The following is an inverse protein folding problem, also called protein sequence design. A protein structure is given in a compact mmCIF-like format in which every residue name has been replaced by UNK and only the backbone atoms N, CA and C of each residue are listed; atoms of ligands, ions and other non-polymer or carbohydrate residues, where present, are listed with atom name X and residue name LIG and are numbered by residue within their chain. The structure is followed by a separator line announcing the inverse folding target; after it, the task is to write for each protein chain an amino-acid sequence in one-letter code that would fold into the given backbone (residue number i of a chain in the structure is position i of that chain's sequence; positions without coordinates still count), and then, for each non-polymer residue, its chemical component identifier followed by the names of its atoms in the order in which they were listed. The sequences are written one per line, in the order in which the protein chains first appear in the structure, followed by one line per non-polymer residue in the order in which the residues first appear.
data_IF_510475750931
#
_entry.id   IF_510475750931
#
_cell.length_a   1.000
_cell.length_b   1.000
_cell.length_c   1.000
_cell.angle_alpha   90.00
_cell.angle_beta   90.00
_cell.angle_gamma   90.00
#
_symmetry.space_group_name_H-M   'P 1'
#
loop_
_entity.id
_entity.type
_entity.pdbx_description
1 polymer ?
#
# COMPACT_ATOMS: atom_id res chain seq x y z
N UNK A 1 1.38 16.34 2.75
CA UNK A 1 2.18 15.86 1.90
C UNK A 1 3.25 16.97 1.12
N UNK A 2 4.29 16.90 1.62
CA UNK A 2 4.84 17.81 0.75
C UNK A 2 4.78 17.76 -0.91
N UNK A 3 4.76 19.05 -1.20
CA UNK A 3 5.33 19.34 -2.94
C UNK A 3 6.86 19.48 -3.47
N UNK A 4 7.55 18.79 -4.02
CA UNK A 4 8.63 18.92 -3.46
C UNK A 4 8.86 19.22 -5.27
N UNK A 5 10.34 19.72 -5.65
CA UNK A 5 11.03 19.75 -6.99
C UNK A 5 11.48 18.16 -7.62
N UNK A 6 11.60 17.10 -7.01
CA UNK A 6 11.90 16.05 -7.43
C UNK A 6 9.98 15.09 -6.34
N UNK A 7 9.50 14.48 -7.63
CA UNK A 7 8.42 13.49 -7.58
C UNK A 7 8.51 11.79 -8.05
N UNK A 8 8.04 11.34 -7.62
CA UNK A 8 8.37 9.82 -8.33
C UNK A 8 7.12 9.33 -8.27
N UNK A 9 6.96 8.78 -9.30
CA UNK A 9 5.46 8.43 -10.29
C UNK A 9 5.55 7.06 -10.67
N UNK A 10 4.36 6.24 -10.88
CA UNK A 10 4.72 5.05 -11.47
C UNK A 10 5.15 4.83 -13.01
N UNK A 11 5.91 4.23 -12.91
CA UNK A 11 6.44 3.76 -14.65
C UNK A 11 4.93 3.74 -15.72
N UNK A 12 4.34 2.78 -14.94
CA UNK A 12 3.27 2.78 -16.03
C UNK A 12 2.71 4.16 -16.72
N UNK A 13 2.51 5.14 -15.62
CA UNK A 13 1.90 6.15 -15.71
C UNK A 13 2.84 6.93 -16.99
N UNK A 14 4.22 6.56 -17.54
CA UNK A 14 4.55 7.73 -18.26
C UNK A 14 4.68 6.21 -19.89
N UNK A 15 4.61 6.94 -21.22
CA UNK A 15 5.40 6.48 -22.11
C UNK A 15 5.84 7.46 -23.26
N UNK A 16 6.98 6.87 -23.97
CA UNK A 16 7.84 7.34 -24.32
C UNK A 16 7.52 7.95 -26.06
N UNK A 17 6.06 7.80 -26.55
CA UNK A 17 5.57 8.04 -27.62
C UNK A 17 3.94 8.20 -26.79
N UNK A 18 3.51 9.30 -27.64
CA UNK A 18 2.40 9.42 -27.37
C UNK A 18 1.55 8.60 -28.31
N UNK A 19 0.03 8.24 -27.89
CA UNK A 19 -0.83 7.54 -28.80
C UNK A 19 -2.44 8.28 -27.80
N UNK A 20 -3.41 8.48 -29.48
CA UNK A 20 -4.53 9.03 -29.35
C UNK A 20 -5.26 8.77 -27.96
N UNK A 21 -5.40 7.36 -27.78
CA UNK A 21 -6.19 6.25 -26.46
C UNK A 21 -5.00 6.58 -25.21
N UNK A 22 -4.05 7.12 -25.03
CA UNK A 22 -2.93 7.30 -24.07
C UNK A 22 -3.62 8.77 -23.28
N UNK A 23 -3.80 8.72 -22.24
CA UNK A 23 -4.19 9.78 -21.74
C UNK A 23 -3.06 10.08 -20.38
N UNK A 24 -2.37 9.29 -20.11
CA UNK A 24 -1.20 9.60 -19.35
C UNK A 24 -0.17 10.28 -19.60
N UNK A 25 1.05 10.12 -18.90
CA UNK A 25 2.38 11.22 -18.94
C UNK A 25 3.32 10.26 -20.42
N UNK A 26 3.60 11.77 -21.63
CA UNK A 26 4.22 11.58 -22.38
C UNK A 26 5.00 12.60 -22.92
N UNK A 27 6.22 12.72 -23.83
CA UNK A 27 6.74 14.00 -24.26
C UNK A 27 5.43 14.90 -24.93
N UNK A 28 5.37 16.11 -24.41
CA UNK A 28 4.49 17.05 -24.62
C UNK A 28 3.42 17.47 -23.92
N UNK A 29 2.66 16.09 -23.04
CA UNK A 29 1.37 16.15 -22.49
C UNK A 29 1.83 16.57 -21.25
N UNK A 30 0.38 16.87 -20.74
CA UNK A 30 0.12 17.34 -19.41
C UNK A 30 -0.79 16.50 -18.41
N UNK A 31 -0.22 16.40 -17.44
CA UNK A 31 -1.31 15.77 -16.34
C UNK A 31 -1.22 16.45 -15.34
N UNK A 32 -2.37 16.27 -14.26
CA UNK A 32 -2.44 16.47 -12.83
C UNK A 32 -1.78 15.89 -12.22
N UNK A 33 -1.60 16.16 -10.92
CA UNK A 33 -0.96 15.56 -10.04
C UNK A 33 -1.43 15.30 -8.97
N UNK A 34 -2.12 14.46 -8.45
CA UNK A 34 -3.09 14.23 -7.30
C UNK A 34 -3.06 14.91 -6.00
N UNK A 35 -3.81 15.65 -5.55
CA UNK A 35 -3.85 17.23 -5.18
C UNK A 35 -2.98 18.43 -5.02
N UNK A 36 -2.12 18.13 -6.30
CA UNK A 36 -1.30 19.14 -6.94
C UNK A 36 -2.09 20.46 -7.99
N UNK A 37 -2.30 22.11 -7.47
CA UNK A 37 -3.02 23.06 -7.72
C UNK A 37 -3.20 23.16 -9.14
N UNK A 38 -1.80 22.65 -9.62
CA UNK A 38 -1.39 23.09 -11.22
C UNK A 38 -1.15 22.16 -11.87
N UNK A 39 -1.58 21.33 -12.98
CA UNK A 39 -0.39 20.08 -13.43
C UNK A 39 0.88 20.72 -14.02
N UNK A 40 1.69 19.33 -14.16
CA UNK A 40 2.54 19.16 -14.88
C UNK A 40 2.84 18.92 -16.12
N UNK A 41 3.91 19.28 -17.41
CA UNK A 41 3.94 18.99 -18.82
C UNK A 41 5.18 18.14 -18.72
N UNK A 42 5.49 16.85 -19.28
CA UNK A 42 6.64 16.10 -19.31
C UNK A 42 7.10 17.16 -20.62
N UNK A 43 8.62 17.95 -20.30
CA UNK A 43 8.98 18.54 -21.21
C UNK A 43 10.26 17.16 -22.26
N UNK A 44 10.80 16.70 -21.54
CA UNK A 44 11.73 16.10 -22.50
C UNK A 44 11.85 14.31 -20.96
N UNK A 45 12.84 13.57 -21.11
CA UNK A 45 13.32 12.12 -20.31
C UNK A 45 14.63 11.73 -20.64
N UNK A 46 14.91 11.39 -19.81
CA UNK A 46 16.13 10.52 -19.64
C UNK A 46 16.07 8.87 -19.73
N UNK A 47 16.82 8.00 -20.30
CA UNK A 47 16.92 6.76 -20.55
C UNK A 47 18.54 6.01 -19.56
N UNK A 48 18.90 5.03 -19.08
CA UNK A 48 19.87 4.36 -19.25
C UNK A 48 20.27 3.53 -20.69
N UNK A 49 21.32 2.77 -20.38
CA UNK A 49 22.23 2.31 -21.78
C UNK A 49 21.07 0.91 -21.86
N UNK A 50 20.23 0.31 -21.21
CA UNK A 50 19.60 0.00 -21.34
C UNK A 50 17.82 0.00 -22.19
N UNK A 51 18.11 1.66 -22.18
CA UNK A 51 16.80 2.14 -22.85
C UNK A 51 15.48 2.13 -21.92
N UNK A 52 16.11 1.55 -20.33
CA UNK A 52 15.00 2.09 -19.63
C UNK A 52 15.04 3.53 -19.05
N UNK A 53 13.71 4.08 -18.90
CA UNK A 53 13.14 5.23 -18.45
C UNK A 53 13.98 5.95 -17.16
N UNK A 54 14.89 6.36 -16.96
CA UNK A 54 15.30 6.70 -15.07
C UNK A 54 14.77 8.01 -15.24
N UNK A 55 14.35 8.94 -15.74
CA UNK A 55 14.16 10.75 -15.26
C UNK A 55 13.13 11.53 -16.50
N UNK A 56 12.40 11.93 -15.73
CA UNK A 56 11.74 12.70 -16.28
C UNK A 56 11.57 14.39 -16.21
N UNK A 57 11.43 15.18 -16.96
CA UNK A 57 11.83 16.62 -16.49
C UNK A 57 10.46 17.42 -16.95
N UNK A 58 10.01 17.74 -16.15
CA UNK A 58 8.32 18.42 -16.36
C UNK A 58 8.68 19.77 -15.86
N UNK A 59 7.75 20.65 -16.92
CA UNK A 59 7.43 22.11 -16.52
C UNK A 59 6.00 21.62 -15.58
N UNK A 60 5.64 22.41 -14.26
CA UNK A 60 5.19 23.15 -13.49
C UNK A 60 4.13 24.13 -14.33
N UNK A 61 2.79 24.13 -14.92
CA UNK A 61 2.25 25.27 -15.39
C UNK A 61 1.11 25.82 -14.44
N UNK A 62 1.77 27.09 -14.16
CA UNK A 62 1.45 27.78 -12.78
C UNK A 62 1.17 29.07 -13.79
N UNK A 63 1.09 29.51 -14.51
CA UNK A 63 1.22 30.58 -16.05
C UNK A 63 -0.57 31.17 -15.54
N UNK A 64 -0.95 31.93 -16.24
CA UNK A 64 -1.73 32.83 -16.14
C UNK A 64 -2.84 32.59 -16.92
N UNK A 65 -2.59 31.76 -18.08
CA UNK A 65 -3.59 30.54 -18.52
C UNK A 65 -4.14 29.00 -18.19
N UNK A 66 -4.74 28.38 -17.09
CA UNK A 66 -5.02 27.96 -16.78
C UNK A 66 -4.70 26.50 -17.63
N UNK A 67 -3.87 25.55 -17.80
CA UNK A 67 -4.04 23.92 -18.52
C UNK A 67 -5.19 23.07 -17.79
N UNK A 68 -6.09 22.57 -18.09
CA UNK A 68 -7.05 21.54 -17.84
C UNK A 68 -6.01 20.69 -17.69
N UNK A 69 -5.99 19.72 -17.15
CA UNK A 69 -5.52 18.27 -17.11
C UNK A 69 -6.91 17.08 -17.83
N UNK A 70 -6.70 16.36 -18.90
CA UNK A 70 -7.58 15.30 -18.64
C UNK A 70 -7.71 14.21 -17.53
N UNK A 71 -6.51 13.55 -16.93
CA UNK A 71 -6.13 12.83 -15.60
C UNK A 71 -5.43 13.33 -15.34
N UNK A 72 -5.44 12.89 -13.92
CA UNK A 72 -4.52 12.67 -12.68
C UNK A 72 -3.73 11.82 -12.28
N UNK A 73 -2.50 11.58 -12.14
CA UNK A 73 -1.82 10.45 -11.51
C UNK A 73 -1.42 10.39 -10.34
N UNK A 74 -0.90 9.31 -9.49
CA UNK A 74 -0.15 9.02 -7.86
C UNK A 74 1.18 9.79 -8.26
N UNK A 75 1.38 9.79 -6.71
CA UNK A 75 2.70 10.74 -6.60
C UNK A 75 3.40 10.36 -5.61
N UNK A 76 4.79 10.49 -5.41
CA UNK A 76 5.49 10.38 -3.88
C UNK A 76 6.78 11.37 -3.57
N UNK A 77 6.40 12.06 -3.20
CA UNK A 77 7.80 13.40 -3.01
C UNK A 77 9.03 12.45 -3.10
N UNK A 78 10.12 13.20 -2.59
CA UNK A 78 11.21 13.20 -2.07
C UNK A 78 11.42 14.11 -1.59
N UNK A 79 11.58 14.26 -0.29
CA UNK A 79 11.64 14.93 1.21
C UNK A 79 12.37 14.55 2.17
N UNK A 80 13.27 14.33 2.60
CA UNK A 80 14.05 13.87 3.65
C UNK A 80 13.49 14.08 4.77
N UNK A 81 12.85 15.46 5.29
CA UNK A 81 12.68 15.98 6.54
C UNK A 81 11.19 15.03 7.33
N UNK A 82 10.54 14.70 6.14
CA UNK A 82 8.84 14.34 6.43
C UNK A 82 9.83 12.00 6.15
N UNK A 83 10.65 12.06 5.73
CA UNK A 83 11.10 10.57 5.31
C UNK A 83 10.23 10.27 4.55
N UNK A 84 9.78 11.09 3.44
CA UNK A 84 8.98 11.07 2.03
C UNK A 84 10.25 10.69 1.17
N UNK A 85 10.16 9.26 -0.07
CA UNK A 85 9.11 8.40 0.28
C UNK A 85 9.35 7.08 1.03
N UNK A 86 8.75 6.37 1.74
CA UNK A 86 8.47 5.30 2.50
C UNK A 86 9.00 4.22 1.83
N UNK A 87 10.15 3.67 1.64
CA UNK A 87 10.22 2.08 1.21
C UNK A 87 9.68 1.65 1.57
N UNK A 88 8.99 0.51 0.69
CA UNK A 88 8.58 -1.19 1.19
C UNK A 88 9.63 -1.94 0.19
N UNK A 89 9.88 -2.87 1.72
CA UNK A 89 11.26 -3.89 1.03
C UNK A 89 10.59 -4.81 0.31
N UNK A 90 9.32 -5.35 0.38
CA UNK A 90 9.11 -6.18 0.30
C UNK A 90 6.89 -5.95 -0.45
N UNK A 91 6.71 -6.18 -1.50
CA UNK A 91 4.89 -6.05 -1.76
C UNK A 91 5.34 -7.12 -2.31
N UNK A 92 4.09 -8.33 -1.46
CA UNK A 92 4.00 -9.54 -2.10
C UNK A 92 2.38 -9.59 -2.54
N UNK A 93 2.47 -10.07 -4.14
CA UNK A 93 1.50 -9.91 -4.76
C UNK A 93 1.39 -11.78 -4.92
N UNK A 94 0.02 -12.31 -4.84
CA UNK A 94 -0.37 -13.60 -4.46
C UNK A 94 -1.72 -13.33 -5.85
N UNK A 95 -0.93 -15.00 -6.26
CA UNK A 95 -1.70 -15.13 -7.54
C UNK A 95 -1.91 -16.90 -7.33
N UNK A 96 -3.01 -17.22 -8.14
CA UNK A 96 -3.77 -18.80 -7.82
C UNK A 96 -2.60 -19.13 -7.55
N UNK A 97 -2.45 -20.53 -6.66
CA UNK A 97 -1.91 -21.64 -6.38
C UNK A 97 -1.42 -22.12 -7.40
N UNK A 98 -2.48 -22.87 -8.19
CA UNK A 98 -2.21 -23.93 -8.94
C UNK A 98 -2.93 -23.28 -10.28
N UNK A 99 -2.33 -23.84 -11.53
CA UNK A 99 -2.86 -23.43 -12.65
C UNK A 99 -4.16 -24.69 -13.52
N UNK A 100 -4.60 -25.47 -12.71
CA UNK A 100 -5.53 -25.79 -12.81
C UNK A 100 -6.82 -25.37 -12.11
N UNK A 101 -7.96 -25.72 -12.56
CA UNK A 101 -9.18 -24.75 -11.91
C UNK A 101 -9.72 -25.97 -10.55
N UNK A 102 -9.56 -27.06 -10.74
CA UNK A 102 -10.12 -28.01 -9.74
C UNK A 102 -8.33 -28.82 -9.68
N UNK A 103 -7.93 -28.49 -8.63
CA UNK A 103 -6.44 -29.56 -7.75
C UNK A 103 -7.07 -30.47 -7.51
N UNK A 104 -8.28 -30.57 -6.83
CA UNK A 104 -8.69 -31.97 -5.88
C UNK A 104 -8.97 -33.01 -7.30
N UNK A 105 -9.50 -32.82 -8.36
CA UNK A 105 -9.82 -33.70 -9.29
C UNK A 105 -8.79 -34.30 -10.44
N UNK A 106 -6.91 -33.77 -10.01
CA UNK A 106 -5.79 -34.46 -10.69
C UNK A 106 -5.14 -35.27 -9.68
N UNK A 107 -5.38 -36.39 -10.71
CA UNK A 107 -4.68 -37.50 -9.39
C UNK A 107 -2.86 -37.09 -9.11
N UNK A 108 -2.02 -36.07 -9.83
CA UNK A 108 -0.79 -35.62 -9.03
C UNK A 108 -1.21 -33.78 -8.98
N UNK A 109 -1.80 -33.61 -7.98
CA UNK A 109 -2.40 -31.50 -8.02
C UNK A 109 -0.87 -31.20 -8.41
N UNK A 110 0.24 -31.69 -7.47
CA UNK A 110 1.53 -31.02 -6.82
C UNK A 110 2.04 -30.63 -8.56
N UNK A 111 1.88 -31.51 -9.58
CA UNK A 111 2.54 -30.94 -11.01
C UNK A 111 1.50 -29.91 -11.48
N UNK A 112 0.43 -29.32 -10.78
CA UNK A 112 0.00 -28.25 -11.45
C UNK A 112 0.32 -26.70 -9.94
N UNK A 113 1.46 -26.95 -9.12
CA UNK A 113 1.84 -25.85 -8.63
C UNK A 113 2.49 -24.60 -9.89
N UNK A 114 2.08 -23.50 -9.32
CA UNK A 114 1.93 -22.33 -10.32
C UNK A 114 3.51 -21.67 -9.53
N UNK A 115 4.20 -21.96 -10.18
CA UNK A 115 5.94 -21.74 -9.93
C UNK A 115 6.06 -19.72 -9.57
N UNK A 116 4.76 -19.22 -10.25
CA UNK A 116 4.56 -17.76 -10.23
C UNK A 116 3.51 -17.28 -9.21
N UNK A 117 3.00 -18.16 -7.87
CA UNK A 117 2.28 -17.74 -7.92
C UNK A 117 2.34 -16.71 -6.38
N UNK A 118 3.85 -16.54 -6.20
CA UNK A 118 4.00 -15.15 -5.38
C UNK A 118 4.99 -14.23 -6.21
N UNK A 119 4.70 -12.80 -6.16
CA UNK A 119 5.99 -12.14 -6.93
C UNK A 119 6.29 -11.44 -5.77
N UNK A 120 7.46 -10.90 -5.85
CA UNK A 120 7.83 -9.82 -4.84
C UNK A 120 8.23 -8.41 -5.62
N UNK A 121 7.53 -7.30 -5.63
CA UNK A 121 8.08 -6.43 -5.66
C UNK A 121 8.72 -5.86 -4.43
N UNK A 122 10.49 -5.60 -4.51
CA UNK A 122 11.41 -4.54 -4.22
C UNK A 122 10.89 -2.85 -3.92
N UNK A 123 11.41 -2.22 -2.93
CA UNK A 123 11.97 -1.03 -3.03
C UNK A 123 10.51 0.11 -3.78
N UNK A 124 9.68 -0.69 -3.65
CA UNK A 124 7.93 0.37 -3.85
C UNK A 124 8.11 1.40 -2.97
N UNK A 125 7.49 2.48 -3.25
CA UNK A 125 7.29 3.41 -2.73
C UNK A 125 6.00 4.15 -2.47
N UNK A 126 5.79 4.22 -1.06
CA UNK A 126 4.54 4.82 -0.69
C UNK A 126 4.86 6.36 0.16
N UNK A 127 3.71 7.46 0.15
CA UNK A 127 3.33 8.00 0.67
C UNK A 127 3.52 8.13 2.23
N UNK A 128 4.15 9.25 2.63
CA UNK A 128 3.95 9.19 4.33
C UNK A 128 2.76 8.84 5.07
N UNK A 129 1.28 9.70 4.42
CA UNK A 129 0.32 8.90 5.20
C UNK A 129 0.16 7.15 5.16
N UNK A 130 0.96 6.39 5.14
CA UNK A 130 1.06 5.22 5.66
C UNK A 130 1.73 5.31 7.12
N UNK A 131 2.51 5.72 7.80
CA UNK A 131 2.74 6.37 9.12
C UNK A 131 1.39 6.47 10.15
N UNK A 132 0.38 7.55 9.28
CA UNK A 132 -0.61 8.10 10.27
C UNK A 132 -1.96 6.70 10.35
N UNK A 133 -1.81 5.90 9.05
CA UNK A 133 -2.49 4.68 8.74
C UNK A 133 -2.53 3.57 9.70
N UNK A 134 -0.89 3.79 10.05
CA UNK A 134 -0.43 2.42 11.32
C UNK A 134 -1.11 2.95 12.28
N UNK A 135 -0.66 4.25 13.30
CA UNK A 135 -0.83 4.43 14.51
C UNK A 135 -2.72 4.00 14.38
N UNK A 136 -3.87 4.95 13.58
CA UNK A 136 -4.83 4.67 13.27
C UNK A 136 -5.75 3.48 14.09
N UNK A 137 -4.47 2.73 12.99
CA UNK A 137 -5.10 0.74 12.38
C UNK A 137 -4.61 0.41 13.64
N UNK A 138 -3.79 0.57 14.72
CA UNK A 138 -3.26 -0.08 15.54
C UNK A 138 -4.00 0.39 17.12
N UNK A 139 -4.28 1.99 17.00
CA UNK A 139 -5.02 2.76 18.20
C UNK A 139 -6.63 2.08 18.30
N UNK A 140 -6.70 1.57 16.70
CA UNK A 140 -8.23 0.77 16.47
C UNK A 140 -8.41 -0.52 17.09
N UNK A 141 -7.59 -1.19 16.64
CA UNK A 141 -7.64 -2.68 16.61
C UNK A 141 -7.41 -3.16 18.07
N UNK A 142 -6.51 -1.82 19.18
CA UNK A 142 -6.45 -2.21 20.54
C UNK A 142 -7.81 -1.41 21.45
N UNK A 143 -8.45 -0.78 20.88
CA UNK A 143 -9.64 -0.85 21.29
C UNK A 143 -10.67 -1.96 21.17
N UNK A 144 -10.76 -1.95 19.91
CA UNK A 144 -11.47 -3.29 19.61
C UNK A 144 -11.16 -4.66 20.52
N UNK A 145 -9.98 -5.36 20.74
CA UNK A 145 -9.93 -5.95 21.41
C UNK A 145 -10.48 -5.74 22.66
N UNK A 146 -10.25 -4.52 23.61
CA UNK A 146 -10.23 -4.46 24.84
C UNK A 146 -11.94 -4.36 25.06
N UNK A 147 -12.67 -4.14 24.47
CA UNK A 147 -14.46 -3.88 24.23
C UNK A 147 -14.62 -5.89 24.08
N UNK A 148 -14.12 -6.38 23.41
CA UNK A 148 -13.94 -7.80 22.94
C UNK A 148 -14.09 -8.27 24.60
N UNK A 149 -12.92 -8.40 25.20
CA UNK A 149 -12.27 -8.75 27.00
C UNK A 149 -13.97 -8.20 27.54
N UNK A 150 -13.90 -6.88 27.45
CA UNK A 150 -14.94 -6.35 28.40
C UNK A 150 -16.42 -7.45 28.26
N UNK A 151 -17.18 -7.24 26.97
CA UNK A 151 -18.00 -7.74 26.42
C UNK A 151 -17.81 -9.64 27.02
N UNK A 152 -16.62 -10.33 26.88
CA UNK A 152 -16.78 -11.51 27.14
C UNK A 152 -17.02 -11.40 28.87
N UNK A 153 -16.01 -10.64 29.34
CA UNK A 153 -16.27 -10.82 31.03
C UNK A 153 -17.88 -10.69 31.39
N UNK A 154 -18.46 -9.70 30.73
CA UNK A 154 -20.04 -9.86 31.26
C UNK A 154 -20.82 -10.37 30.90
N UNK A 155 -20.71 -11.49 29.62
CA UNK A 155 -21.24 -12.25 29.24
C UNK A 155 -21.14 -13.56 30.08
N UNK A 156 -19.86 -13.76 30.95
CA UNK A 156 -19.28 -14.81 31.61
C UNK A 156 -20.16 -14.45 32.78
N UNK A 157 -20.12 -13.42 33.70
CA UNK A 157 -20.40 -12.63 34.64
C UNK A 157 -22.12 -12.77 34.78
N UNK A 158 -23.06 -12.76 33.41
CA UNK A 158 -24.40 -13.00 33.64
C UNK A 158 -24.65 -14.44 33.15
N UNK A 159 -24.08 -15.13 33.02
CA UNK A 159 -24.14 -16.72 32.83
C UNK A 159 -23.64 -17.53 33.92
N UNK A 160 -22.49 -17.14 34.31
CA UNK A 160 -21.96 -17.76 35.84
C UNK A 160 -21.53 -17.18 36.78
N UNK A 161 -21.88 -15.76 37.40
CA UNK A 161 -21.64 -15.29 38.38
C UNK A 161 -20.53 -14.56 38.32
N UNK A 162 -20.17 -13.67 39.70
CA UNK A 162 -19.03 -12.93 39.59
C UNK A 162 -17.53 -13.13 39.83
N UNK A 163 -17.72 -14.28 40.40
CA UNK A 163 -16.37 -15.84 40.25
C UNK A 163 -16.05 -15.83 39.26
N UNK A 164 -16.48 -16.22 38.32
CA UNK A 164 -16.50 -16.62 36.93
C UNK A 164 -15.75 -15.81 35.76
N UNK A 165 -16.37 -14.24 35.88
CA UNK A 165 -15.86 -13.05 35.32
C UNK A 165 -14.79 -12.79 35.31
N UNK A 166 -14.17 -12.74 36.63
CA UNK A 166 -12.80 -12.56 37.55
C UNK A 166 -12.16 -13.58 37.13
N UNK A 167 -12.35 -14.70 36.57
CA UNK A 167 -11.31 -15.96 35.88
C UNK A 167 -11.31 -15.86 34.28
N UNK A 168 -12.28 -15.30 34.00
CA UNK A 168 -11.96 -14.36 32.37
C UNK A 168 -11.23 -13.44 32.02
N UNK A 169 -11.21 -12.38 32.91
CA UNK A 169 -10.57 -11.54 33.07
C UNK A 169 -9.00 -11.51 33.15
N UNK A 170 -8.64 -12.67 34.23
CA UNK A 170 -7.31 -13.06 35.19
C UNK A 170 -7.16 -13.39 34.07
N UNK A 171 -7.55 -14.57 32.67
CA UNK A 171 -7.41 -15.50 31.82
C UNK A 171 -7.08 -14.45 30.74
N UNK A 172 -7.72 -13.65 29.98
CA UNK A 172 -7.64 -13.22 29.01
C UNK A 172 -6.74 -11.81 29.44
N UNK A 173 -6.48 -11.21 30.12
CA UNK A 173 -5.43 -10.40 30.86
C UNK A 173 -4.03 -11.01 30.71
N UNK A 174 -3.68 -12.25 31.54
CA UNK A 174 -2.73 -13.18 30.98
C UNK A 174 -2.44 -13.04 29.56
N UNK A 175 -3.49 -13.71 29.30
CA UNK A 175 -3.11 -13.91 27.36
C UNK A 175 -3.49 -12.43 26.76
N UNK A 176 -3.87 -11.77 27.07
CA UNK A 176 -3.24 -10.39 26.73
C UNK A 176 -2.06 -9.56 26.97
N UNK A 177 -1.45 -9.92 27.99
CA UNK A 177 -0.28 -9.23 28.53
C UNK A 177 1.10 -10.26 27.61
N UNK A 178 0.83 -11.93 27.16
CA UNK A 178 1.57 -12.36 26.44
C UNK A 178 0.96 -12.26 25.38
N UNK A 179 -0.27 -11.87 24.60
CA UNK A 179 -0.49 -11.61 23.62
C UNK A 179 -1.28 -10.61 22.85
N UNK A 180 -0.78 -9.42 23.75
CA UNK A 180 -1.33 -7.81 23.21
C UNK A 180 -0.96 -6.89 22.33
N UNK A 181 -0.11 -7.83 21.31
CA UNK A 181 0.40 -7.58 20.29
C UNK A 181 -0.73 -7.76 19.44
N UNK A 182 -1.69 -6.41 19.52
CA UNK A 182 -2.26 -6.69 17.98
C UNK A 182 -1.27 -6.93 16.63
N UNK A 183 -1.81 -7.94 15.96
CA UNK A 183 -0.97 -8.12 15.16
C UNK A 183 -0.31 -6.80 13.86
N UNK A 184 0.67 -7.13 13.44
CA UNK A 184 0.32 -5.55 12.12
C UNK A 184 -0.70 -5.91 10.85
N UNK A 185 -1.10 -6.87 11.20
CA UNK A 185 -1.89 -7.68 9.84
C UNK A 185 -3.22 -6.33 10.07
N UNK A 186 -3.67 -5.80 11.26
CA UNK A 186 -4.72 -4.88 11.72
C UNK A 186 -4.09 -3.65 10.44
N UNK A 187 -3.42 -3.50 9.99
CA UNK A 187 -2.98 -1.97 9.19
C UNK A 187 -3.14 -2.81 8.12
N UNK A 188 -4.45 -2.06 7.44
CA UNK A 188 -4.69 -2.37 6.01
C UNK A 188 -4.96 -0.84 5.36
N UNK A 189 -5.01 -0.78 4.25
CA UNK A 189 -5.15 0.60 2.98
C UNK A 189 -5.35 0.01 1.92
N UNK A 190 -5.93 1.12 0.69
CA UNK A 190 -5.97 0.99 -0.15
C UNK A 190 -4.84 1.78 -1.17
N UNK A 191 -3.66 0.99 -1.51
CA UNK A 191 -2.81 1.51 -2.49
C UNK A 191 -3.78 1.77 -3.72
N UNK A 192 -3.74 3.08 -4.20
CA UNK A 192 -4.85 4.21 -5.04
C UNK A 192 -4.63 3.56 -5.91
N UNK A 193 -5.39 2.91 -6.79
CA UNK A 193 -5.19 2.28 -8.33
C UNK A 193 -4.23 1.11 -8.65
N UNK A 194 -3.97 0.69 -7.21
CA UNK A 194 -2.95 -0.70 -6.71
C UNK A 194 -3.56 -1.22 -6.68
N UNK A 195 -3.96 -2.01 -5.48
CA UNK A 195 -4.65 -2.42 -4.89
C UNK A 195 -5.27 -2.60 -3.29
N UNK A 196 -5.51 -3.49 -2.55
CA UNK A 196 -5.63 -3.45 -0.96
C UNK A 196 -4.34 -4.15 -0.66
N UNK A 197 -3.73 -3.58 0.20
CA UNK A 197 -2.97 -4.51 1.22
C UNK A 197 -3.45 -4.32 2.62
N UNK A 198 -2.52 -4.87 3.07
CA UNK A 198 -2.08 -5.60 4.86
C UNK A 198 -0.78 -5.61 4.67
N UNK A 199 -0.31 -5.02 6.31
CA UNK A 199 0.78 -5.07 6.34
C UNK A 199 1.42 -6.55 6.53
N UNK A 200 2.49 -7.37 7.22
CA UNK A 200 2.73 -8.66 7.47
C UNK A 200 3.11 -8.65 8.62
N UNK A 201 3.55 -9.40 9.30
CA UNK A 201 3.64 -9.34 10.42
C UNK A 201 5.29 -9.60 10.48
N UNK A 202 6.49 -9.84 9.79
CA UNK A 202 7.65 -9.42 9.39
C UNK A 202 7.85 -8.11 9.53
N UNK A 203 6.49 -7.04 9.47
CA UNK A 203 7.33 -5.50 9.29
C UNK A 203 7.64 -4.92 10.75
N UNK A 204 8.64 -4.55 10.42
CA UNK A 204 9.21 -3.05 11.92
C UNK A 204 8.93 -1.94 10.96
N UNK A 205 7.80 -1.36 11.83
CA UNK A 205 7.24 0.16 11.39
C UNK A 205 7.78 0.88 12.95
N UNK A 206 8.83 2.19 13.03
CA UNK A 206 9.12 2.95 13.89
C UNK A 206 7.83 3.77 13.84
N UNK A 207 6.96 4.10 14.63
CA UNK A 207 6.46 5.29 14.52
C UNK A 207 6.86 6.17 14.61
N UNK A 208 6.21 7.74 14.49
CA UNK A 208 7.16 8.82 13.85
C UNK A 208 7.84 9.39 15.12
N UNK A 209 9.52 8.88 15.02
CA UNK A 209 10.59 9.98 16.04
C UNK A 209 11.59 8.98 16.07
N UNK A 210 11.15 7.53 15.81
CA UNK A 210 12.21 6.80 15.98
C UNK A 210 13.17 6.67 14.91
N UNK A 211 14.25 6.73 14.67
CA UNK A 211 15.60 6.46 13.68
C UNK A 211 16.19 5.09 13.44
N UNK A 212 15.03 4.09 13.78
CA UNK A 212 15.66 2.62 13.06
C UNK A 212 14.77 2.72 11.86
N UNK A 213 15.57 1.80 10.74
CA UNK A 213 15.02 1.85 9.41
C UNK A 213 14.24 0.77 8.99
N UNK A 214 13.02 1.51 9.00
CA UNK A 214 11.12 0.76 8.29
C UNK A 214 11.65 -0.55 7.22
N UNK A 215 11.22 -1.23 8.16
CA UNK A 215 11.13 -2.78 6.78
C UNK A 215 10.01 -3.42 7.06
N UNK A 216 9.18 -2.40 6.14
CA UNK A 216 7.76 -2.95 5.73
C UNK A 216 7.62 -4.00 4.46
N UNK A 217 7.02 -4.83 5.32
CA UNK A 217 6.45 -6.01 4.37
C UNK A 217 5.12 -5.57 3.92
N UNK A 218 4.53 -5.86 2.75
CA UNK A 218 3.27 -5.73 2.82
C UNK A 218 2.48 -6.84 1.72
N UNK A 219 1.78 -7.55 1.94
CA UNK A 219 0.82 -8.49 1.08
C UNK A 219 -0.47 -7.52 0.35
N UNK A 220 -0.46 -8.04 -0.43
CA UNK A 220 -2.04 -7.77 -1.59
C UNK A 220 -2.79 -8.58 -1.29
N UNK A 221 -4.19 -7.75 -0.85
CA UNK A 221 -4.75 -8.81 0.01
C UNK A 221 -6.34 -9.22 -1.83
N UNK A 222 -6.19 -7.77 -2.74
CA UNK A 222 -7.27 -7.94 -3.58
C UNK A 222 -6.68 -7.05 -4.76
N UNK A 223 -6.85 -7.02 -5.77
CA UNK A 223 -6.37 -6.03 -6.75
C UNK A 223 -7.59 -5.13 -6.83
N UNK A 224 -7.35 -4.04 -7.08
CA UNK A 224 -8.53 -3.17 -8.34
C UNK A 224 -8.62 -3.86 -9.37
N UNK A 225 -9.85 -3.69 -9.74
CA UNK A 225 -10.14 -3.87 -11.03
C UNK A 225 -9.54 -3.02 -12.08
N UNK A 226 -8.91 -3.88 -13.50
CA UNK A 226 -8.16 -2.82 -14.08
C UNK A 226 -9.33 -1.51 -14.80
N UNK A 227 -8.41 -0.22 -14.76
CA UNK A 227 -9.81 0.58 -15.34
C UNK A 227 -8.81 0.54 -16.58
N UNK A 228 -10.32 0.40 -17.93
CA UNK A 228 -11.02 -0.26 -19.10
C UNK A 228 -9.80 0.78 -20.38
N UNK A 229 -8.71 1.73 -19.40
CA UNK A 229 -8.13 2.02 -20.56
C UNK A 229 -6.72 2.02 -20.09
N UNK A 230 -6.22 0.88 -19.28
CA UNK A 230 -4.83 0.06 -19.38
C UNK A 230 -4.86 -1.04 -20.37
N UNK A 231 -5.49 -0.90 -21.67
CA UNK A 231 -5.15 -1.87 -22.52
C UNK A 231 -3.68 -1.78 -22.95
N UNK A 232 -3.22 -2.95 -23.11
CA UNK A 232 -1.79 -3.29 -23.20
C UNK A 232 -1.17 -2.47 -24.08
#
# INVERSE_FOLDING_TARGET
MPFTKTVYIDASDFRTQDAPDYFRLAPGKTVGLYQVPHPVTCTSFRTNDAGEVTELVCRYENGASPVVPKTYIQWVAEHAPSQSPVRVAEARLFHPLFTCEDPAAQDDFLAFINPHSREILRDAMLEVGIFRVTEMAMAQAKREAHERVQQAAQLAENALGRDAAQSVQAHDASQASASSTVGKECVRFQAMRVGYFAADSDSSMALFGDQAPHHLVLNRIVSLKEDAGKSK
#
